data_IF_963962326689
#
_entry.id   IF_963962326689
#
_cell.length_a   1.000
_cell.length_b   1.000
_cell.length_c   1.000
_cell.angle_alpha   90.00
_cell.angle_beta   90.00
_cell.angle_gamma   90.00
#
_symmetry.space_group_name_H-M   'P 1'
#
loop_
_entity.id
_entity.type
_entity.pdbx_description
1 polymer ?
#
# COMPACT_ATOMS: atom_id res chain seq x y z
N UNK A 1 -29.45 3.25 -0.01
CA UNK A 1 -28.14 2.92 0.08
C UNK A 1 -28.45 1.22 -0.46
N UNK A 2 -27.61 0.37 -1.55
CA UNK A 2 -27.67 -0.62 -2.08
C UNK A 2 -27.91 -1.99 -0.82
N UNK A 3 -28.88 -2.88 -0.99
CA UNK A 3 -28.93 -4.14 -0.21
C UNK A 3 -27.78 -4.99 -0.58
N UNK A 4 -27.18 -5.51 0.59
CA UNK A 4 -25.73 -5.76 0.59
C UNK A 4 -25.23 -6.56 1.60
N UNK A 5 -24.79 -7.92 1.18
CA UNK A 5 -24.60 -8.84 2.18
C UNK A 5 -22.90 -9.16 1.64
N UNK A 6 -22.10 -9.52 2.87
CA UNK A 6 -20.76 -9.67 2.52
C UNK A 6 -20.72 -11.67 3.30
N UNK A 7 -20.04 -12.48 2.82
CA UNK A 7 -19.85 -13.90 3.33
C UNK A 7 -18.39 -14.07 2.91
N UNK A 8 -18.07 -14.45 4.51
CA UNK A 8 -16.15 -14.65 4.92
C UNK A 8 -16.67 -16.14 5.35
N UNK A 9 -15.50 -17.09 4.72
CA UNK A 9 -15.29 -18.68 4.75
C UNK A 9 -14.90 -18.74 6.37
N UNK A 10 -14.07 -17.60 7.00
CA UNK A 10 -13.02 -18.65 8.16
C UNK A 10 -13.96 -17.17 8.89
N UNK A 11 -12.38 -16.50 9.62
CA UNK A 11 -12.59 -14.84 10.74
C UNK A 11 -12.52 -14.12 9.57
N UNK A 12 -13.06 -12.53 9.49
CA UNK A 12 -12.35 -11.22 9.25
C UNK A 12 -10.82 -10.98 9.24
N UNK A 13 -10.50 -10.63 7.95
CA UNK A 13 -8.87 -10.98 7.75
C UNK A 13 -8.24 -11.92 8.27
N UNK A 14 -8.69 -13.11 8.29
CA UNK A 14 -8.08 -13.71 8.84
C UNK A 14 -6.58 -14.96 7.88
N UNK A 15 -7.04 -14.45 6.17
CA UNK A 15 -6.02 -14.81 5.14
C UNK A 15 -4.96 -13.78 5.24
N UNK A 16 -4.34 -13.92 3.77
CA UNK A 16 -3.25 -12.51 3.25
C UNK A 16 -3.26 -11.22 4.35
N UNK A 17 -4.74 -10.77 4.12
CA UNK A 17 -4.66 -9.28 5.20
C UNK A 17 -3.43 -9.17 7.01
N UNK A 18 -3.97 -10.38 7.26
CA UNK A 18 -3.56 -10.42 8.62
C UNK A 18 -1.83 -10.80 8.74
N UNK A 19 -1.13 -11.05 7.22
CA UNK A 19 -0.02 -12.03 6.92
C UNK A 19 0.68 -10.82 6.21
N UNK A 20 0.40 -9.78 5.87
CA UNK A 20 1.41 -8.65 5.11
C UNK A 20 2.39 -8.10 6.41
N UNK A 21 3.07 -7.35 5.48
CA UNK A 21 4.47 -6.60 6.19
C UNK A 21 3.40 -5.92 7.64
N UNK A 22 2.46 -5.17 7.11
CA UNK A 22 1.93 -4.38 8.38
C UNK A 22 2.36 -2.48 7.27
N UNK A 23 2.68 -2.57 6.34
CA UNK A 23 3.27 -1.35 5.65
C UNK A 23 2.93 -0.54 4.79
N UNK A 24 2.37 0.04 4.68
CA UNK A 24 1.77 0.81 3.71
C UNK A 24 2.68 1.43 3.25
N UNK A 25 3.48 1.21 2.07
CA UNK A 25 4.22 1.61 1.05
C UNK A 25 3.69 1.79 -0.46
N UNK A 26 4.41 3.48 -1.06
CA UNK A 26 4.54 3.33 -2.32
C UNK A 26 5.23 2.89 -3.28
N UNK A 27 5.86 1.91 -2.51
CA UNK A 27 6.68 0.80 -3.67
C UNK A 27 7.83 1.39 -4.11
N UNK A 28 8.79 2.00 -3.45
CA UNK A 28 9.95 2.65 -4.23
C UNK A 28 11.00 1.99 -5.14
N UNK A 29 10.75 0.65 -4.81
CA UNK A 29 11.66 -0.04 -6.44
C UNK A 29 10.95 0.08 -7.48
N UNK A 30 9.46 0.15 -7.71
CA UNK A 30 8.76 -0.06 -8.88
C UNK A 30 9.08 1.72 -9.64
N UNK A 31 9.55 2.54 -8.91
CA UNK A 31 10.03 3.67 -9.47
C UNK A 31 10.87 4.01 -10.34
N UNK A 32 11.83 2.51 -10.43
CA UNK A 32 13.08 2.50 -11.25
C UNK A 32 12.72 1.90 -12.43
N UNK A 33 11.49 1.01 -13.02
CA UNK A 33 11.32 0.59 -13.92
C UNK A 33 10.56 1.73 -14.94
N UNK A 34 9.55 2.89 -13.58
CA UNK A 34 8.72 3.67 -14.39
C UNK A 34 9.56 4.60 -15.06
N UNK A 35 10.86 4.75 -14.54
CA UNK A 35 11.73 6.11 -14.78
C UNK A 35 12.47 5.40 -15.72
N UNK A 36 13.30 4.60 -16.19
CA UNK A 36 14.28 3.91 -16.75
C UNK A 36 13.84 3.42 -17.94
N UNK A 37 12.54 2.83 -17.73
CA UNK A 37 11.94 1.77 -18.44
C UNK A 37 10.50 2.73 -19.32
N UNK A 38 10.16 3.67 -18.63
CA UNK A 38 8.56 4.13 -19.07
C UNK A 38 7.75 3.14 -19.19
N UNK A 39 7.70 3.16 -17.84
CA UNK A 39 6.83 1.35 -17.43
C UNK A 39 5.63 2.68 -16.85
N UNK A 40 5.01 3.28 -17.59
CA UNK A 40 3.68 4.02 -17.32
C UNK A 40 2.61 3.32 -15.87
N UNK A 41 2.37 2.25 -16.08
CA UNK A 41 1.37 1.38 -15.32
C UNK A 41 2.12 0.92 -13.95
N UNK A 42 3.69 0.69 -13.82
CA UNK A 42 4.22 0.99 -12.84
C UNK A 42 4.49 2.77 -11.62
N UNK A 43 4.27 3.79 -12.73
CA UNK A 43 4.48 4.86 -12.54
C UNK A 43 2.77 4.91 -11.60
N UNK A 44 1.75 4.37 -12.30
CA UNK A 44 0.19 4.61 -11.68
C UNK A 44 0.26 4.32 -10.31
N UNK A 45 0.73 3.01 -10.23
CA UNK A 45 0.45 1.97 -9.64
C UNK A 45 1.40 3.22 -8.05
N UNK A 46 2.28 3.59 -8.48
CA UNK A 46 3.35 3.81 -7.19
C UNK A 46 2.31 5.71 -6.83
N UNK A 47 1.83 5.54 -7.60
CA UNK A 47 1.41 7.14 -7.71
C UNK A 47 -0.06 7.46 -6.67
N UNK A 48 -0.65 6.17 -7.30
CA UNK A 48 -2.04 5.82 -6.67
C UNK A 48 -1.78 5.32 -4.61
N UNK A 49 -1.26 4.26 -4.65
CA UNK A 49 -0.48 3.84 -3.68
C UNK A 49 0.49 4.83 -2.50
N UNK A 50 0.75 6.15 -3.15
CA UNK A 50 1.34 7.05 -2.27
C UNK A 50 -0.14 7.73 -1.94
N UNK A 51 -1.11 8.25 -2.62
CA UNK A 51 -2.11 8.72 -2.77
C UNK A 51 -3.11 8.28 -1.37
N UNK A 52 -3.24 7.03 -1.61
CA UNK A 52 -4.08 6.22 -0.84
C UNK A 52 -3.53 6.02 0.25
N UNK A 53 -1.77 5.81 0.57
CA UNK A 53 -1.35 6.05 2.22
C UNK A 53 -1.71 7.56 2.77
N UNK A 54 -1.80 8.75 1.99
CA UNK A 54 -1.86 9.69 2.66
C UNK A 54 -3.82 10.38 3.26
N UNK A 55 -4.43 9.28 2.36
CA UNK A 55 -5.80 9.28 2.57
C UNK A 55 -5.94 8.42 3.92
N UNK A 56 -5.55 7.22 4.09
CA UNK A 56 -5.53 6.48 5.19
C UNK A 56 -4.99 6.83 6.50
N UNK A 57 -3.77 7.73 6.47
CA UNK A 57 -3.76 8.33 7.86
C UNK A 57 -4.66 9.47 7.91
N UNK A 58 -5.58 9.74 7.09
CA UNK A 58 -6.17 11.08 7.31
C UNK A 58 -7.78 10.23 7.99
N UNK A 59 -8.20 9.06 7.31
CA UNK A 59 -9.88 8.46 7.77
C UNK A 59 -9.70 7.41 9.14
N UNK A 60 -7.90 7.01 9.37
CA UNK A 60 -7.86 6.12 10.06
C UNK A 60 -6.35 6.02 11.10
N UNK A 61 -6.33 7.42 11.60
CA UNK A 61 -4.95 7.78 11.97
C UNK A 61 -4.68 6.97 13.46
N UNK A 62 -5.91 6.23 14.04
CA UNK A 62 -4.87 5.41 15.17
C UNK A 62 -5.05 4.14 14.63
N UNK A 63 -4.62 3.71 13.63
CA UNK A 63 -4.29 2.49 12.69
C UNK A 63 -2.96 2.72 11.82
N UNK A 64 -2.87 3.81 11.18
CA UNK A 64 -1.72 4.01 10.37
C UNK A 64 -1.30 5.85 11.05
N UNK A 65 0.13 5.93 10.77
CA UNK A 65 1.01 6.44 10.94
C UNK A 65 2.34 6.66 10.31
N UNK A 66 3.12 7.82 10.20
CA UNK A 66 4.37 8.20 9.34
C UNK A 66 5.27 7.16 9.85
N UNK A 67 6.49 6.51 9.00
CA UNK A 67 7.44 5.67 9.49
C UNK A 67 8.26 6.14 8.58
N UNK A 68 9.34 6.72 8.86
CA UNK A 68 10.67 6.94 8.76
C UNK A 68 11.13 5.28 7.91
N UNK A 69 11.86 5.30 6.90
CA UNK A 69 12.44 3.96 6.43
C UNK A 69 13.56 4.78 6.17
N UNK A 70 14.71 3.50 6.31
CA UNK A 70 16.43 3.82 6.02
C UNK A 70 16.58 2.59 5.50
N UNK A 71 17.37 3.45 4.17
CA UNK A 71 17.81 2.19 2.94
C UNK A 71 19.59 2.37 2.61
N UNK A 72 20.15 1.59 3.42
CA UNK A 72 22.14 1.30 3.23
C UNK A 72 22.09 1.00 2.36
N UNK A 73 23.39 1.19 1.46
CA UNK A 73 23.49 1.44 0.26
C UNK A 73 24.92 0.72 0.45
N UNK A 74 25.32 -0.22 -0.44
CA UNK A 74 26.39 -0.69 -0.54
C UNK A 74 26.97 -1.00 -1.71
N UNK A 75 28.94 -0.86 -2.16
CA UNK A 75 29.69 -1.02 -3.13
C UNK A 75 29.67 -2.37 -3.73
#
# INVERSE_FOLDING_TARGET
>A
GLSTCLVEKYDFASGTSSRSTKLLHGGVRYLQKAVFNLDLEQFRMVNEALSERANLIDIAPHLAYPLPIMLPIYK
#
